data_IF_203511553074
#
_entry.id   IF_203511553074
#
_cell.length_a   1.000
_cell.length_b   1.000
_cell.length_c   1.000
_cell.angle_alpha   90.00
_cell.angle_beta   90.00
_cell.angle_gamma   90.00
#
_symmetry.space_group_name_H-M   'P 1'
#
loop_
_entity.id
_entity.type
_entity.pdbx_description
1 polymer ?
#
# COMPACT_ATOMS: atom_id res chain seq x y z
N UNK A 1 5.78 95.47 6.89
CA UNK A 1 6.50 94.51 7.94
C UNK A 1 6.10 93.49 7.56
N UNK A 2 6.60 92.48 6.80
CA UNK A 2 7.14 91.13 7.39
C UNK A 2 6.29 90.08 7.88
N UNK A 3 5.75 88.70 6.89
CA UNK A 3 6.69 87.40 6.88
C UNK A 3 5.83 86.35 6.77
N UNK A 4 5.72 85.44 6.53
CA UNK A 4 6.38 84.48 5.61
C UNK A 4 5.63 83.80 4.92
N UNK A 5 5.69 83.69 3.67
CA UNK A 5 6.84 82.25 2.74
C UNK A 5 6.97 81.30 3.69
N UNK A 6 5.88 80.03 2.86
CA UNK A 6 6.82 78.58 3.02
C UNK A 6 6.06 77.64 1.20
N UNK A 7 7.38 77.66 0.71
CA UNK A 7 7.49 77.07 -0.76
C UNK A 7 8.38 75.86 -0.97
N UNK A 8 7.49 74.52 -1.15
CA UNK A 8 7.81 73.34 -1.49
C UNK A 8 8.78 72.85 -2.11
N UNK A 9 10.22 72.53 -1.98
CA UNK A 9 10.80 71.29 -2.43
C UNK A 9 10.57 70.40 -3.51
N UNK A 10 11.35 70.28 -4.38
CA UNK A 10 10.57 69.01 -5.24
C UNK A 10 11.34 67.50 -4.68
N UNK A 11 10.36 66.60 -5.02
CA UNK A 11 10.14 65.61 -4.80
C UNK A 11 10.82 64.67 -5.97
N UNK A 12 12.06 63.53 -5.19
CA UNK A 12 12.91 63.11 -6.84
C UNK A 12 12.31 61.87 -6.45
N UNK A 13 11.45 61.38 -7.29
CA UNK A 13 10.91 59.49 -7.88
C UNK A 13 11.90 59.41 -8.59
N UNK A 14 12.80 57.93 -7.73
CA UNK A 14 13.23 56.99 -8.16
C UNK A 14 12.67 55.52 -8.98
N UNK A 15 12.74 55.63 -9.79
CA UNK A 15 12.22 54.46 -10.45
C UNK A 15 12.78 53.31 -10.40
N UNK A 16 12.19 52.00 -9.57
CA UNK A 16 13.28 50.87 -9.85
C UNK A 16 12.87 50.13 -10.76
N UNK A 17 13.60 49.96 -11.39
CA UNK A 17 13.18 48.54 -12.54
C UNK A 17 13.35 46.89 -12.29
N UNK A 18 11.82 46.51 -11.56
CA UNK A 18 12.01 45.64 -11.08
C UNK A 18 12.14 44.50 -12.55
N UNK A 19 13.81 43.70 -12.64
CA UNK A 19 13.88 42.88 -13.29
C UNK A 19 13.27 41.22 -13.02
N UNK A 20 11.99 40.64 -13.65
CA UNK A 20 11.44 39.98 -13.78
C UNK A 20 12.02 38.60 -13.74
N UNK A 21 12.84 37.88 -12.67
CA UNK A 21 13.21 36.66 -12.99
C UNK A 21 12.32 35.91 -13.56
N UNK A 22 11.92 35.31 -14.78
CA UNK A 22 10.89 34.25 -14.79
C UNK A 22 11.62 32.94 -14.41
N UNK A 23 11.48 32.32 -13.62
CA UNK A 23 12.06 31.07 -13.11
C UNK A 23 11.41 30.09 -13.64
N UNK A 24 11.14 29.72 -14.78
CA UNK A 24 11.42 28.41 -15.92
C UNK A 24 10.92 27.44 -14.86
N UNK A 25 9.77 26.74 -14.95
CA UNK A 25 9.25 25.96 -14.18
C UNK A 25 10.26 24.58 -14.57
N UNK A 26 10.44 23.69 -13.88
CA UNK A 26 11.46 22.40 -14.41
C UNK A 26 10.53 21.81 -15.77
N UNK A 27 10.96 22.02 -16.68
CA UNK A 27 10.76 20.79 -17.95
C UNK A 27 10.40 19.45 -17.40
N UNK A 28 9.29 18.93 -17.43
CA UNK A 28 9.23 17.47 -17.71
C UNK A 28 9.95 17.08 -18.68
N UNK A 29 11.06 16.25 -18.54
CA UNK A 29 12.22 15.56 -19.30
C UNK A 29 11.47 15.05 -20.71
N UNK A 30 10.05 14.12 -20.45
CA UNK A 30 9.60 13.82 -21.57
C UNK A 30 7.70 13.79 -20.99
N UNK A 31 6.91 14.58 -22.06
CA UNK A 31 5.31 14.41 -21.59
C UNK A 31 5.10 13.26 -21.12
N UNK A 32 3.96 12.85 -20.26
CA UNK A 32 3.19 11.67 -20.05
C UNK A 32 2.21 11.05 -21.01
N UNK A 33 2.06 12.41 -22.29
CA UNK A 33 0.53 12.04 -22.92
C UNK A 33 1.28 10.79 -23.58
N UNK A 34 -0.53 10.24 -24.05
CA UNK A 34 -0.44 8.36 -24.62
C UNK A 34 -1.09 7.79 -24.17
N UNK A 35 -1.40 6.79 -24.38
CA UNK A 35 -1.94 5.64 -23.91
C UNK A 35 -0.71 4.98 -23.49
N UNK A 36 -0.81 4.34 -21.87
CA UNK A 36 -0.34 3.69 -21.68
C UNK A 36 -1.03 2.13 -20.78
N UNK A 37 -0.09 1.02 -21.34
CA UNK A 37 -0.80 -0.14 -20.72
C UNK A 37 0.10 -0.51 -19.60
N UNK A 38 -0.36 -1.19 -18.37
CA UNK A 38 0.21 -2.10 -17.39
C UNK A 38 0.34 -2.98 -17.66
N UNK A 39 2.16 -3.65 -17.17
CA UNK A 39 2.10 -4.78 -17.37
C UNK A 39 1.63 -6.06 -15.64
N UNK A 40 0.80 -7.00 -16.05
CA UNK A 40 0.25 -7.65 -15.42
C UNK A 40 -0.94 -7.06 -14.66
N UNK A 41 -1.31 -5.78 -14.59
CA UNK A 41 -2.08 -5.06 -13.17
C UNK A 41 -3.27 -4.52 -14.01
N UNK A 42 -3.51 -5.35 -15.28
CA UNK A 42 -5.13 -5.03 -15.68
C UNK A 42 -5.18 -4.10 -15.73
N UNK A 43 -4.71 -2.50 -16.29
CA UNK A 43 -4.95 -1.39 -16.39
C UNK A 43 -4.52 -1.22 -17.31
N UNK A 44 -5.31 0.10 -18.73
CA UNK A 44 -4.91 0.98 -19.22
C UNK A 44 -5.15 2.41 -18.95
N UNK A 45 -4.05 3.52 -18.83
CA UNK A 45 -4.31 4.83 -19.11
C UNK A 45 -4.20 5.62 -20.03
N UNK A 46 -5.24 6.63 -20.41
CA UNK A 46 -5.03 8.03 -21.04
C UNK A 46 -4.55 8.72 -20.37
N UNK A 47 -3.71 9.36 -20.79
CA UNK A 47 -2.93 10.99 -20.49
C UNK A 47 -3.23 11.80 -21.71
N UNK A 48 -4.26 12.80 -21.26
CA UNK A 48 -4.39 14.15 -22.12
C UNK A 48 -4.02 15.24 -21.42
N UNK A 49 -3.05 15.77 -21.44
CA UNK A 49 -2.26 17.19 -20.89
C UNK A 49 -2.60 16.99 -19.26
N UNK A 50 -3.25 17.34 -18.91
CA UNK A 50 -3.03 17.71 -17.12
C UNK A 50 -3.95 16.51 -16.85
N UNK A 51 -4.75 15.59 -17.37
CA UNK A 51 -5.80 14.96 -17.21
C UNK A 51 -5.11 13.44 -17.66
N UNK A 52 -5.41 12.64 -16.76
CA UNK A 52 -5.14 10.65 -16.77
C UNK A 52 -7.16 10.44 -16.35
N UNK A 53 -7.03 9.31 -17.55
CA UNK A 53 -8.28 8.14 -16.87
C UNK A 53 -7.35 6.74 -17.00
N UNK A 54 -8.06 6.10 -15.77
CA UNK A 54 -7.48 4.91 -16.10
C UNK A 54 -8.76 3.86 -16.34
N UNK A 55 -8.37 2.79 -16.82
CA UNK A 55 -9.43 1.78 -17.01
C UNK A 55 -9.13 0.45 -16.92
N UNK A 56 -9.66 -0.08 -16.68
CA UNK A 56 -9.52 -1.77 -15.91
C UNK A 56 -10.07 -2.77 -16.95
N UNK A 57 -9.18 -3.44 -17.73
CA UNK A 57 -8.76 -4.39 -18.98
C UNK A 57 -8.56 -5.68 -18.56
N UNK A 58 -9.54 -6.88 -19.33
CA UNK A 58 -9.29 -7.91 -19.27
C UNK A 58 -9.27 -8.45 -20.18
N UNK A 59 -9.03 -9.70 -20.86
CA UNK A 59 -8.76 -9.85 -22.75
C UNK A 59 -10.54 -9.79 -22.95
N UNK A 60 -11.32 -9.56 -22.02
CA UNK A 60 -12.61 -9.55 -22.87
C UNK A 60 -13.35 -8.05 -22.32
N UNK A 61 -12.79 -7.69 -21.22
CA UNK A 61 -13.74 -6.04 -20.33
C UNK A 61 -13.11 -5.57 -20.51
N UNK A 62 -13.59 -4.07 -20.70
CA UNK A 62 -13.14 -2.89 -20.44
C UNK A 62 -14.04 -2.12 -19.22
N UNK A 63 -13.70 -1.61 -18.00
CA UNK A 63 -14.42 -0.68 -17.40
C UNK A 63 -14.17 0.22 -17.03
N UNK A 64 -14.46 1.27 -16.86
CA UNK A 64 -14.02 3.12 -16.59
C UNK A 64 -12.89 2.29 -14.88
N UNK A 65 -12.17 3.21 -14.64
CA UNK A 65 -11.26 3.18 -13.39
C UNK A 65 -11.38 4.89 -12.54
N UNK A 66 -10.10 4.67 -11.96
CA UNK A 66 -10.15 6.22 -11.54
C UNK A 66 -10.08 7.27 -12.83
N UNK A 67 -10.03 8.52 -12.27
CA UNK A 67 -9.36 9.80 -12.98
C UNK A 67 -8.58 10.15 -12.07
N UNK A 68 -7.86 10.95 -13.13
CA UNK A 68 -6.22 11.83 -12.02
C UNK A 68 -6.06 12.93 -12.60
N UNK A 69 -5.38 14.22 -11.94
CA UNK A 69 -5.21 15.12 -12.56
C UNK A 69 -3.57 15.59 -12.04
N UNK A 70 -2.94 16.27 -12.84
CA UNK A 70 -1.07 16.38 -12.85
C UNK A 70 -1.34 17.78 -11.34
N UNK A 71 -0.46 17.36 -11.02
CA UNK A 71 -0.17 17.99 -9.53
C UNK A 71 0.98 19.04 -9.95
N UNK A 72 1.09 20.38 -9.56
CA UNK A 72 2.31 20.75 -9.59
C UNK A 72 3.67 20.42 -8.18
N UNK A 73 4.75 19.73 -8.95
CA UNK A 73 6.22 19.45 -8.03
C UNK A 73 5.80 20.45 -7.18
N UNK A 74 5.97 20.17 -5.76
CA UNK A 74 6.17 21.32 -4.90
C UNK A 74 7.43 20.70 -4.03
N UNK A 75 8.66 21.12 -3.39
CA UNK A 75 9.92 20.46 -3.21
C UNK A 75 10.03 19.36 -2.08
N UNK A 76 8.96 18.70 -1.51
CA UNK A 76 8.86 17.36 -1.10
C UNK A 76 9.20 16.24 -1.87
N UNK A 77 9.02 16.56 -3.15
CA UNK A 77 9.37 15.86 -4.14
C UNK A 77 10.86 15.61 -4.94
N UNK A 78 11.78 15.74 -4.11
CA UNK A 78 12.90 15.85 -4.41
C UNK A 78 13.83 14.54 -5.63
N UNK A 79 12.80 13.81 -5.10
CA UNK A 79 13.50 12.19 -5.46
C UNK A 79 12.78 12.13 -6.67
N UNK A 80 12.18 13.17 -7.08
CA UNK A 80 11.05 12.90 -8.42
C UNK A 80 11.73 12.70 -9.51
N UNK A 81 13.00 13.02 -9.84
CA UNK A 81 14.09 12.94 -11.15
C UNK A 81 13.13 13.22 -12.28
N UNK A 82 12.40 14.39 -12.57
CA UNK A 82 11.07 14.76 -13.95
C UNK A 82 10.22 13.62 -13.93
N UNK A 83 9.49 13.32 -12.78
CA UNK A 83 8.47 12.64 -12.76
C UNK A 83 7.08 13.38 -12.83
N UNK A 84 6.16 12.96 -13.74
CA UNK A 84 4.85 13.58 -13.39
C UNK A 84 3.79 13.15 -12.50
N UNK A 85 4.17 14.13 -11.50
CA UNK A 85 2.55 13.77 -10.28
C UNK A 85 1.35 14.00 -10.59
N UNK A 86 0.65 12.93 -10.11
CA UNK A 86 -0.66 12.94 -10.23
C UNK A 86 -1.66 12.46 -8.92
N UNK A 87 -2.65 13.17 -8.95
CA UNK A 87 -3.60 13.06 -7.67
C UNK A 87 -4.75 11.97 -7.73
N UNK A 88 -5.21 10.86 -8.19
CA UNK A 88 -6.68 10.53 -8.61
C UNK A 88 -7.85 11.48 -7.63
N UNK A 89 -8.90 11.04 -8.21
CA UNK A 89 -9.90 11.50 -7.86
C UNK A 89 -10.80 10.45 -6.11
N UNK A 90 -9.54 9.44 -6.00
CA UNK A 90 -9.70 8.67 -4.09
C UNK A 90 -8.69 9.30 -3.21
N UNK A 91 -8.07 10.41 -4.14
CA UNK A 91 -7.05 11.09 -3.04
C UNK A 91 -5.59 10.47 -3.11
N UNK A 92 -5.33 9.40 -3.66
CA UNK A 92 -4.39 8.45 -3.87
C UNK A 92 -2.69 9.76 -4.85
N UNK A 93 -1.67 9.46 -4.41
CA UNK A 93 -0.58 10.15 -5.04
C UNK A 93 0.17 9.02 -5.66
N UNK A 94 0.15 9.60 -7.45
CA UNK A 94 1.20 8.64 -7.86
C UNK A 94 2.04 8.83 -8.74
N UNK A 95 3.57 8.77 -9.19
CA UNK A 95 4.15 9.47 -10.44
C UNK A 95 4.12 8.28 -11.21
N UNK A 96 4.00 9.56 -12.80
CA UNK A 96 4.50 8.38 -13.83
C UNK A 96 6.39 8.95 -14.06
N UNK A 97 7.20 7.72 -14.00
CA UNK A 97 8.54 8.15 -14.18
C UNK A 97 8.93 8.25 -15.63
N UNK A 98 10.24 8.17 -15.85
CA UNK A 98 10.84 7.22 -17.08
C UNK A 98 11.75 6.11 -17.04
N UNK A 99 10.82 5.17 -17.96
CA UNK A 99 11.35 3.90 -17.84
C UNK A 99 12.69 3.11 -18.46
N UNK A 100 13.39 4.44 -19.33
CA UNK A 100 13.97 4.44 -20.45
C UNK A 100 13.81 4.71 -21.15
N UNK A 101 13.68 3.82 -22.30
CA UNK A 101 12.93 4.23 -23.47
C UNK A 101 11.91 4.53 -23.40
N UNK A 102 11.52 5.72 -24.61
CA UNK A 102 10.61 6.63 -24.51
C UNK A 102 8.78 6.12 -24.54
N UNK A 103 9.01 4.70 -25.07
CA UNK A 103 7.78 3.62 -25.27
C UNK A 103 7.65 3.13 -23.59
N UNK A 104 8.26 2.97 -22.82
CA UNK A 104 8.47 2.53 -21.41
C UNK A 104 8.58 3.76 -20.34
N UNK A 105 8.10 3.66 -19.27
CA UNK A 105 7.07 4.10 -18.20
C UNK A 105 6.96 3.33 -17.06
N UNK A 106 7.40 3.67 -15.43
CA UNK A 106 7.48 3.50 -14.22
C UNK A 106 6.47 3.92 -13.46
N UNK A 107 5.25 3.40 -13.35
CA UNK A 107 4.00 3.87 -12.45
C UNK A 107 4.19 3.74 -10.94
N UNK A 108 4.59 4.37 -10.24
CA UNK A 108 4.73 4.65 -8.50
C UNK A 108 3.97 5.32 -7.94
N UNK A 109 3.19 4.49 -6.99
CA UNK A 109 2.29 5.01 -5.55
C UNK A 109 3.04 5.63 -4.91
N UNK A 110 2.85 5.77 -3.94
CA UNK A 110 3.37 7.12 -2.68
C UNK A 110 3.77 5.75 -1.60
N UNK A 111 2.77 4.89 -1.67
CA UNK A 111 2.46 3.56 -0.54
C UNK A 111 3.16 2.48 -1.45
N UNK A 112 3.31 2.40 -2.17
CA UNK A 112 3.73 0.89 -2.94
C UNK A 112 5.40 0.39 -2.61
N UNK A 113 5.74 -0.83 -2.84
CA UNK A 113 6.89 -1.44 -2.42
C UNK A 113 7.85 -1.19 -4.32
N UNK A 114 6.83 -1.48 -5.00
CA UNK A 114 7.43 -2.07 -6.54
C UNK A 114 6.74 -0.81 -7.16
N UNK A 115 7.51 0.10 -8.26
CA UNK A 115 7.13 -0.39 -9.69
C UNK A 115 6.00 -0.70 -10.49
N UNK A 116 4.98 -0.28 -11.12
CA UNK A 116 4.65 -0.97 -11.71
C UNK A 116 4.89 -0.25 -13.81
N UNK A 117 5.24 -1.31 -14.36
CA UNK A 117 5.94 -1.03 -15.58
C UNK A 117 4.60 -1.06 -16.33
N UNK A 118 5.13 0.27 -17.31
CA UNK A 118 3.67 0.66 -18.28
C UNK A 118 4.41 0.94 -19.44
N UNK A 119 4.06 0.30 -20.83
CA UNK A 119 4.23 0.05 -22.11
C UNK A 119 3.12 1.24 -22.93
N UNK A 120 3.75 2.39 -23.83
CA UNK A 120 2.99 2.77 -24.83
C UNK A 120 1.97 2.00 -25.61
N UNK A 121 1.33 2.50 -25.85
CA UNK A 121 -0.21 1.80 -26.78
C UNK A 121 -0.21 3.40 -27.46
N UNK A 122 -0.57 2.68 -29.40
CA UNK A 122 -0.84 3.91 -30.28
C UNK A 122 -2.41 4.32 -29.83
N UNK A 123 -3.61 3.49 -29.46
CA UNK A 123 -4.55 3.89 -29.40
C UNK A 123 -4.83 3.05 -28.24
N UNK A 124 -6.28 3.31 -27.10
CA UNK A 124 -6.87 2.28 -26.39
C UNK A 124 -6.50 1.21 -27.22
N UNK A 125 -6.91 -0.29 -26.61
CA UNK A 125 -7.27 -1.65 -26.88
C UNK A 125 -8.59 -1.20 -27.41
N UNK A 126 -9.03 -2.36 -28.12
CA UNK A 126 -10.03 -2.56 -28.88
C UNK A 126 -11.43 -2.60 -27.80
N UNK A 127 -10.90 -3.55 -27.29
CA UNK A 127 -12.03 -4.53 -25.86
C UNK A 127 -12.45 -2.77 -24.96
N UNK A 128 -11.79 -1.34 -25.07
CA UNK A 128 -12.41 -0.30 -24.34
C UNK A 128 -12.57 0.72 -25.40
N UNK A 129 -12.96 0.09 -26.90
CA UNK A 129 -13.80 1.39 -27.52
C UNK A 129 -14.96 1.39 -27.15
N UNK A 130 -15.53 0.14 -26.56
CA UNK A 130 -17.18 0.31 -25.75
C UNK A 130 -16.62 0.02 -24.65
N UNK A 131 -17.34 0.40 -23.44
CA UNK A 131 -17.21 -0.55 -21.86
C UNK A 131 -18.03 -1.13 -22.13
N UNK A 132 -17.49 -1.94 -21.21
CA UNK A 132 -18.67 -3.05 -20.46
C UNK A 132 -19.59 -2.95 -19.77
N UNK A 133 -21.19 -3.41 -20.21
CA UNK A 133 -22.23 -2.74 -19.91
C UNK A 133 -22.49 -2.88 -18.37
N UNK A 134 -23.42 -2.52 -17.56
CA UNK A 134 -23.40 -2.16 -16.37
C UNK A 134 -24.88 -3.34 -16.15
N UNK A 135 -24.65 -4.35 -16.71
CA UNK A 135 -25.47 -5.27 -16.07
C UNK A 135 -24.97 -6.54 -14.93
N UNK A 136 -25.89 -7.75 -14.82
CA UNK A 136 -25.70 -8.05 -14.27
C UNK A 136 -24.58 -9.54 -14.13
N UNK A 137 -24.89 -9.76 -15.98
CA UNK A 137 -24.09 -10.80 -16.43
C UNK A 137 -22.64 -10.18 -17.03
N UNK A 138 -22.72 -8.98 -17.38
CA UNK A 138 -21.64 -8.18 -17.70
C UNK A 138 -20.46 -8.36 -16.55
N UNK A 139 -21.00 -7.39 -15.14
CA UNK A 139 -20.51 -7.59 -14.47
C UNK A 139 -19.77 -8.95 -13.78
N UNK A 140 -20.57 -10.08 -13.51
CA UNK A 140 -20.18 -11.36 -13.67
C UNK A 140 -18.95 -11.81 -14.49
N UNK A 141 -19.00 -11.41 -15.79
CA UNK A 141 -17.94 -11.25 -16.70
C UNK A 141 -16.53 -10.90 -16.08
N UNK A 142 -17.25 -9.39 -16.09
CA UNK A 142 -15.79 -8.87 -15.45
C UNK A 142 -15.01 -9.36 -14.24
N UNK A 143 -15.80 -9.77 -13.30
CA UNK A 143 -15.40 -10.61 -11.87
C UNK A 143 -14.20 -11.50 -12.22
N UNK A 144 -15.24 -12.33 -12.71
CA UNK A 144 -14.72 -13.67 -13.06
C UNK A 144 -13.27 -13.55 -13.95
N UNK A 145 -13.36 -12.74 -14.77
CA UNK A 145 -11.99 -12.92 -16.00
C UNK A 145 -11.11 -11.95 -15.38
N UNK A 146 -11.21 -11.15 -14.06
CA UNK A 146 -10.33 -10.50 -13.56
C UNK A 146 -9.35 -11.29 -12.70
N UNK A 147 -10.21 -12.11 -11.73
CA UNK A 147 -9.52 -13.27 -10.78
C UNK A 147 -9.35 -14.02 -11.91
N UNK A 148 -9.12 -14.24 -13.34
CA UNK A 148 -8.99 -15.66 -13.82
C UNK A 148 -7.49 -15.08 -14.13
N UNK A 149 -7.42 -13.70 -14.34
CA UNK A 149 -6.34 -12.90 -15.25
C UNK A 149 -5.12 -12.93 -14.11
N UNK A 150 -5.46 -12.19 -13.09
CA UNK A 150 -4.86 -11.51 -11.77
C UNK A 150 -4.46 -12.61 -10.88
N UNK A 151 -5.54 -13.32 -9.98
CA UNK A 151 -5.28 -14.29 -8.97
C UNK A 151 -4.58 -15.28 -8.78
N UNK A 152 -3.53 -15.32 -8.71
CA UNK A 152 -1.94 -15.69 -8.69
C UNK A 152 -2.07 -17.00 -7.44
N UNK A 153 -3.22 -17.68 -6.89
CA UNK A 153 -3.31 -19.01 -5.76
C UNK A 153 -4.18 -19.56 -6.22
N UNK A 154 -4.71 -19.57 -7.17
CA UNK A 154 -5.75 -20.72 -7.62
C UNK A 154 -5.11 -22.39 -7.65
N UNK A 155 -3.74 -22.60 -7.97
CA UNK A 155 -3.35 -23.88 -7.70
C UNK A 155 -2.96 -24.26 -6.47
N UNK A 156 -2.02 -23.01 -5.70
CA UNK A 156 -1.89 -23.09 -4.46
C UNK A 156 -3.15 -23.45 -3.44
N UNK A 157 -3.93 -22.87 -3.73
CA UNK A 157 -6.04 -23.52 -3.34
C UNK A 157 -6.64 -24.29 -3.66
N UNK A 158 -5.91 -25.21 -4.04
CA UNK A 158 -6.48 -26.24 -5.17
C UNK A 158 -8.39 -25.64 -5.59
N UNK A 159 -7.90 -24.70 -6.26
CA UNK A 159 -9.76 -24.40 -6.83
C UNK A 159 -9.39 -24.28 -7.98
N UNK A 160 -10.44 -24.65 -8.63
CA UNK A 160 -10.91 -24.60 -10.03
C UNK A 160 -11.85 -23.94 -10.60
N UNK A 161 -11.08 -22.65 -10.48
CA UNK A 161 -11.55 -21.78 -10.92
C UNK A 161 -12.43 -21.58 -12.24
N UNK A 162 -12.26 -22.07 -13.20
CA UNK A 162 -13.46 -22.88 -14.47
C UNK A 162 -14.85 -23.54 -13.88
N UNK A 163 -14.68 -24.11 -13.16
CA UNK A 163 -15.69 -25.10 -12.12
C UNK A 163 -16.66 -24.31 -11.79
N UNK A 164 -15.71 -23.38 -10.88
CA UNK A 164 -16.88 -22.26 -9.89
C UNK A 164 -17.59 -21.41 -10.81
N UNK A 165 -16.59 -20.91 -12.01
CA UNK A 165 -17.55 -19.72 -12.55
C UNK A 165 -18.58 -20.77 -13.30
N UNK A 166 -18.56 -21.96 -13.87
CA UNK A 166 -19.76 -22.81 -14.47
C UNK A 166 -21.00 -22.96 -13.53
N UNK A 167 -20.71 -23.17 -12.36
CA UNK A 167 -21.53 -23.11 -11.11
C UNK A 167 -21.94 -21.99 -11.01
N UNK A 168 -21.48 -20.87 -10.91
CA UNK A 168 -22.36 -19.42 -10.59
C UNK A 168 -22.94 -18.75 -11.63
N UNK A 169 -22.01 -19.41 -12.93
CA UNK A 169 -22.84 -18.45 -14.38
C UNK A 169 -24.51 -18.69 -14.37
N UNK A 170 -24.64 -19.82 -14.03
CA UNK A 170 -26.31 -20.28 -14.12
C UNK A 170 -27.18 -19.97 -13.10
N UNK A 171 -26.72 -19.13 -11.84
CA UNK A 171 -27.02 -18.29 -10.47
C UNK A 171 -27.25 -16.96 -11.31
N UNK A 172 -26.92 -16.56 -12.28
CA UNK A 172 -26.63 -14.71 -13.22
C UNK A 172 -27.68 -15.10 -13.97
N UNK A 173 -29.28 -14.13 -14.09
CA UNK A 173 -30.02 -13.66 -14.74
C UNK A 173 -30.16 -11.79 -14.97
N UNK A 174 -30.82 -11.65 -16.03
CA UNK A 174 -31.01 -9.98 -15.98
C UNK A 174 -31.94 -9.72 -15.01
N UNK A 175 -32.31 -10.13 -14.15
CA UNK A 175 -33.26 -9.84 -12.90
C UNK A 175 -32.01 -9.95 -11.98
N UNK A 176 -31.01 -10.18 -11.98
CA UNK A 176 -30.32 -10.79 -10.77
C UNK A 176 -30.08 -9.00 -9.97
N UNK A 177 -30.20 -8.68 -9.23
CA UNK A 177 -30.13 -7.45 -8.14
C UNK A 177 -28.75 -7.49 -8.15
N UNK A 178 -28.09 -5.95 -7.65
CA UNK A 178 -26.60 -6.03 -7.48
C UNK A 178 -26.59 -6.40 -5.87
N UNK A 179 -27.87 -6.82 -4.90
CA UNK A 179 -27.21 -7.46 -3.41
C UNK A 179 -27.47 -8.93 -4.02
N UNK A 180 -28.02 -9.36 -4.65
CA UNK A 180 -27.40 -10.82 -4.76
C UNK A 180 -26.45 -11.28 -5.85
N UNK A 181 -25.90 -10.07 -6.88
CA UNK A 181 -24.85 -10.01 -7.48
C UNK A 181 -23.79 -9.92 -6.46
N UNK A 182 -23.79 -9.62 -5.16
CA UNK A 182 -22.66 -9.17 -4.10
C UNK A 182 -22.53 -11.01 -3.93
N UNK A 183 -23.90 -11.72 -3.13
CA UNK A 183 -24.04 -12.94 -2.56
C UNK A 183 -23.22 -13.42 -3.25
N UNK A 184 -22.92 -14.03 -5.09
CA UNK A 184 -22.63 -14.36 -5.68
C UNK A 184 -21.55 -14.47 -5.74
N UNK A 185 -20.67 -13.17 -5.83
CA UNK A 185 -19.14 -13.01 -5.90
C UNK A 185 -18.52 -13.30 -4.51
N UNK A 186 -19.16 -13.07 -3.39
CA UNK A 186 -19.22 -13.59 -2.16
C UNK A 186 -18.42 -14.79 -2.13
N UNK A 187 -19.72 -15.44 -2.01
CA UNK A 187 -20.10 -17.13 -1.81
C UNK A 187 -18.56 -17.79 -2.91
N UNK A 188 -18.06 -16.69 -4.11
CA UNK A 188 -17.34 -17.66 -5.21
C UNK A 188 -15.79 -17.76 -4.43
N UNK A 189 -15.58 -16.22 -3.92
CA UNK A 189 -14.59 -16.09 -3.45
C UNK A 189 -13.86 -16.59 -2.11
N UNK A 190 -15.08 -16.05 -1.32
CA UNK A 190 -14.85 -16.44 0.25
C UNK A 190 -14.39 -18.38 0.26
N UNK A 191 -14.32 -19.21 -0.60
CA UNK A 191 -13.74 -20.34 0.25
C UNK A 191 -12.15 -20.51 -0.18
N UNK A 192 -11.87 -19.58 -0.81
CA UNK A 192 -10.03 -19.16 -0.83
C UNK A 192 -9.46 -18.53 0.31
N UNK A 193 -9.94 -18.31 1.17
CA UNK A 193 -9.67 -18.35 2.79
C UNK A 193 -8.53 -17.30 2.37
N UNK A 194 -8.69 -16.46 1.44
CA UNK A 194 -7.72 -14.99 1.08
C UNK A 194 -7.74 -13.76 1.71
N UNK A 195 -6.84 -13.47 3.00
CA UNK A 195 -7.12 -12.15 3.23
C UNK A 195 -6.94 -11.07 2.34
N UNK A 196 -6.40 -11.21 1.36
CA UNK A 196 -5.92 -10.23 0.33
C UNK A 196 -7.23 -9.99 -0.82
N UNK A 197 -8.27 -11.09 -0.53
CA UNK A 197 -9.52 -10.59 -1.64
C UNK A 197 -10.62 -10.20 -0.65
N UNK A 198 -11.16 -9.21 -1.36
CA UNK A 198 -12.07 -8.01 -1.13
C UNK A 198 -13.30 -7.53 -1.90
N UNK A 199 -13.98 -7.59 -1.69
CA UNK A 199 -15.61 -7.00 -2.42
C UNK A 199 -16.01 -5.76 -2.10
N UNK A 200 -16.27 -4.46 -2.28
CA UNK A 200 -16.55 -3.20 -1.68
C UNK A 200 -18.00 -2.74 -2.59
N UNK A 201 -19.28 -2.46 -1.98
CA UNK A 201 -20.15 -2.39 -2.88
C UNK A 201 -20.97 -1.28 -1.94
N UNK A 202 -20.42 -0.15 -2.18
CA UNK A 202 -20.67 1.27 -1.20
C UNK A 202 -21.96 1.47 -1.49
N UNK A 203 -22.47 1.26 -2.62
CA UNK A 203 -23.75 2.07 -3.26
C UNK A 203 -25.17 0.98 -3.13
N UNK A 204 -24.41 -0.40 -2.72
CA UNK A 204 -25.81 -1.52 -2.32
C UNK A 204 -26.71 -0.95 -1.41
N UNK A 205 -27.71 -1.24 -2.06
CA UNK A 205 -28.77 -1.51 -0.66
C UNK A 205 -29.54 -2.79 -0.55
N UNK A 206 -29.79 -3.11 0.55
CA UNK A 206 -30.40 -3.96 1.27
C UNK A 206 -31.58 -3.53 1.95
N UNK A 207 -32.77 -4.34 1.24
CA UNK A 207 -34.25 -3.98 2.09
C UNK A 207 -34.46 -2.30 1.29
N UNK A 208 -34.15 -1.72 0.70
CA UNK A 208 -33.95 -0.35 0.21
C UNK A 208 -33.74 0.68 0.81
N UNK A 209 -33.29 0.33 1.82
CA UNK A 209 -31.43 1.20 2.90
C UNK A 209 -30.22 0.61 2.17
N UNK A 210 -29.25 2.22 1.98
CA UNK A 210 -28.40 2.04 1.49
C UNK A 210 -27.47 1.83 2.66
N UNK A 211 -26.67 0.55 2.92
CA UNK A 211 -26.15 0.06 4.14
C UNK A 211 -24.49 0.13 3.83
N UNK A 212 -24.24 0.09 2.27
CA UNK A 212 -23.20 -0.41 1.87
C UNK A 212 -22.83 -1.88 2.23
N UNK A 213 -21.90 -2.70 1.21
CA UNK A 213 -21.27 -4.20 1.65
C UNK A 213 -19.84 -4.05 1.45
N UNK A 214 -19.51 -4.96 2.29
CA UNK A 214 -18.39 -5.17 2.39
C UNK A 214 -17.74 -6.62 2.83
N UNK A 215 -17.04 -7.38 1.72
CA UNK A 215 -16.26 -8.56 2.51
C UNK A 215 -14.96 -8.04 2.05
N UNK A 216 -14.24 -9.16 3.13
CA UNK A 216 -13.37 -9.28 3.08
C UNK A 216 -12.81 -10.75 3.55
N UNK A 217 -11.53 -11.64 3.09
CA UNK A 217 -11.76 -13.07 3.14
C UNK A 217 -10.87 -12.42 4.03
N UNK A 218 -10.74 -14.53 5.10
CA UNK A 218 -10.20 -14.21 6.14
C UNK A 218 -8.79 -15.39 5.69
N UNK A 219 -8.12 -15.36 5.88
CA UNK A 219 -6.93 -16.83 5.74
C UNK A 219 -7.33 -17.84 7.26
N UNK A 220 -7.50 -18.81 7.20
CA UNK A 220 -7.54 -19.63 8.03
C UNK A 220 -6.83 -20.29 9.11
N UNK A 221 -7.38 -19.71 10.59
CA UNK A 221 -6.38 -19.50 11.78
C UNK A 221 -6.31 -17.96 12.37
N UNK A 222 -6.64 -17.29 11.22
CA UNK A 222 -7.05 -16.14 11.82
C UNK A 222 -7.98 -15.57 12.73
N UNK A 223 -8.99 -15.88 12.25
CA UNK A 223 -10.50 -16.46 13.22
C UNK A 223 -10.20 -16.81 14.67
N UNK A 224 -9.51 -17.60 14.79
CA UNK A 224 -8.62 -18.35 16.09
C UNK A 224 -8.38 -16.86 17.45
N UNK A 225 -7.76 -15.98 16.35
CA UNK A 225 -7.45 -15.10 17.53
C UNK A 225 -8.87 -13.61 17.60
N UNK A 226 -9.43 -13.66 16.76
CA UNK A 226 -10.64 -13.14 17.19
C UNK A 226 -11.75 -13.81 17.71
N UNK A 227 -11.60 -15.04 17.80
CA UNK A 227 -12.57 -15.94 18.81
C UNK A 227 -14.40 -15.49 18.26
N UNK A 228 -14.59 -15.60 16.99
CA UNK A 228 -15.62 -14.99 16.62
C UNK A 228 -16.36 -13.73 16.92
N UNK A 229 -15.39 -12.95 17.14
CA UNK A 229 -15.71 -11.08 16.73
C UNK A 229 -15.35 -10.74 15.76
N UNK A 230 -15.68 -9.86 15.35
CA UNK A 230 -15.71 -9.01 14.02
C UNK A 230 -14.31 -8.35 14.04
N UNK A 231 -13.34 -7.71 13.36
CA UNK A 231 -12.05 -7.49 13.29
C UNK A 231 -12.18 -6.20 14.14
N UNK A 232 -13.45 -5.06 13.41
CA UNK A 232 -13.42 -4.14 14.54
C UNK A 232 -13.44 -4.16 15.81
N UNK A 233 -14.47 -5.55 16.30
CA UNK A 233 -14.84 -5.33 17.54
C UNK A 233 -13.28 -5.77 18.50
N UNK A 234 -12.23 -6.49 17.87
CA UNK A 234 -11.28 -6.93 18.20
C UNK A 234 -10.14 -5.82 18.47
N UNK A 235 -10.22 -5.12 17.30
CA UNK A 235 -9.23 -3.92 17.46
C UNK A 235 -9.96 -2.65 18.43
N UNK A 236 -11.23 -2.92 18.81
CA UNK A 236 -11.63 -1.64 19.63
C UNK A 236 -11.23 -2.38 21.05
N UNK A 237 -11.46 -3.66 21.35
CA UNK A 237 -11.40 -4.35 22.85
C UNK A 237 -10.67 -5.41 22.47
N UNK A 238 -10.37 -6.50 22.02
CA UNK A 238 -10.09 -7.81 22.34
C UNK A 238 -8.13 -7.58 22.05
N UNK A 239 -7.79 -6.87 21.49
CA UNK A 239 -6.12 -6.36 21.32
C UNK A 239 -5.75 -5.89 22.70
N UNK A 240 -6.64 -5.70 23.50
CA UNK A 240 -6.20 -4.45 24.57
C UNK A 240 -5.74 -5.57 25.29
N UNK A 241 -7.00 -6.37 25.53
CA UNK A 241 -6.57 -8.05 26.44
C UNK A 241 -5.41 -8.63 26.01
N UNK A 242 -5.27 -8.87 24.97
CA UNK A 242 -4.00 -9.83 24.70
C UNK A 242 -2.66 -8.93 24.86
N UNK A 243 -2.51 -7.41 24.42
CA UNK A 243 -1.52 -6.73 24.34
C UNK A 243 -1.25 -6.92 26.54
N UNK A 244 -2.33 -6.58 27.01
CA UNK A 244 -1.99 -6.53 28.48
C UNK A 244 -1.46 -8.37 28.94
N UNK A 245 -1.62 -8.86 28.27
CA UNK A 245 -1.11 -10.67 28.62
C UNK A 245 0.56 -10.35 28.67
N UNK A 246 1.25 -9.53 27.38
CA UNK A 246 2.26 -9.48 26.89
C UNK A 246 3.07 -8.34 28.17
N UNK A 247 2.56 -7.66 28.01
CA UNK A 247 2.86 -6.44 29.19
C UNK A 247 3.06 -6.59 30.82
N UNK A 248 2.31 -7.15 31.37
CA UNK A 248 1.86 -8.14 32.75
C UNK A 248 2.93 -9.02 32.58
N UNK A 249 3.03 -10.15 32.07
CA UNK A 249 4.24 -11.34 31.98
C UNK A 249 5.43 -11.34 31.66
N UNK A 250 5.87 -10.48 30.74
CA UNK A 250 7.02 -10.36 30.37
C UNK A 250 7.60 -9.13 30.39
N UNK A 251 7.15 -7.65 30.80
CA UNK A 251 7.51 -6.32 30.37
C UNK A 251 8.01 -5.88 31.91
N UNK A 252 9.30 -5.51 31.93
CA UNK A 252 9.63 -4.42 33.33
C UNK A 252 9.23 -2.89 32.77
N UNK A 253 8.05 -2.72 33.64
CA UNK A 253 7.29 -1.46 33.63
C UNK A 253 6.51 -0.83 32.59
N UNK A 254 5.96 0.37 32.33
CA UNK A 254 5.19 0.19 31.63
C UNK A 254 5.72 0.36 29.97
N UNK A 255 4.76 0.49 29.07
CA UNK A 255 4.93 0.43 27.38
C UNK A 255 5.16 1.60 27.32
N UNK A 256 6.06 2.22 26.36
CA UNK A 256 5.96 3.51 25.75
C UNK A 256 5.42 3.46 24.55
N UNK A 257 4.67 4.55 24.35
CA UNK A 257 3.97 4.62 23.13
C UNK A 257 4.23 5.67 22.19
N UNK A 258 4.18 5.38 20.76
CA UNK A 258 4.67 6.28 19.68
C UNK A 258 4.07 6.18 18.58
N UNK A 259 3.46 7.21 17.81
CA UNK A 259 3.39 7.08 16.48
C UNK A 259 1.30 6.63 16.52
N UNK A 260 1.04 7.25 17.90
CA UNK A 260 -0.20 7.10 18.28
C UNK A 260 -0.45 5.33 18.84
N UNK A 261 0.51 5.20 19.45
CA UNK A 261 0.70 3.78 20.14
C UNK A 261 0.50 2.43 18.68
N UNK A 262 0.95 2.74 17.54
CA UNK A 262 1.15 1.90 16.46
C UNK A 262 2.72 1.34 16.36
N UNK A 263 3.99 1.96 17.59
CA UNK A 263 5.06 1.62 17.60
C UNK A 263 5.37 2.00 19.20
N UNK A 264 5.91 0.83 19.60
CA UNK A 264 5.26 0.22 21.50
C UNK A 264 7.02 0.08 21.94
N UNK A 265 7.71 0.23 22.57
CA UNK A 265 8.78 -0.15 22.92
C UNK A 265 8.92 -0.14 25.07
N UNK A 266 9.15 -1.04 24.95
CA UNK A 266 9.33 -1.53 26.93
C UNK A 266 10.70 -2.36 26.76
N UNK A 267 10.54 -3.18 27.88
CA UNK A 267 11.77 -3.98 28.56
C UNK A 267 11.36 -5.23 28.83
N UNK A 268 12.07 -6.20 28.20
CA UNK A 268 12.11 -7.77 28.53
C UNK A 268 12.39 -7.94 30.43
N UNK A 269 13.82 -7.31 29.92
CA UNK A 269 15.12 -7.37 31.05
C UNK A 269 15.88 -6.01 31.47
N UNK A 270 16.66 -5.96 31.69
CA UNK A 270 17.95 -4.38 31.98
C UNK A 270 18.55 -4.66 30.59
N UNK A 271 18.69 -5.36 29.40
CA UNK A 271 19.06 -5.68 28.40
C UNK A 271 18.38 -5.89 27.00
N UNK A 272 17.17 -6.67 26.93
CA UNK A 272 16.44 -7.10 25.89
C UNK A 272 15.00 -6.07 25.78
N UNK A 273 15.00 -5.31 25.04
CA UNK A 273 14.07 -4.37 24.36
C UNK A 273 12.92 -5.09 23.30
N UNK A 274 12.03 -4.79 23.89
CA UNK A 274 10.41 -5.34 23.29
C UNK A 274 10.04 -4.09 22.26
N UNK A 275 10.30 -4.35 20.88
CA UNK A 275 9.32 -3.28 20.05
C UNK A 275 8.40 -3.97 19.51
N UNK A 276 6.64 -3.77 19.67
CA UNK A 276 6.32 -3.88 18.57
C UNK A 276 5.74 -3.14 18.06
N UNK A 277 5.27 -3.46 16.49
CA UNK A 277 4.66 -2.53 15.53
C UNK A 277 3.07 -3.32 14.94
N UNK A 278 1.81 -2.85 15.46
CA UNK A 278 1.27 -2.83 15.32
C UNK A 278 0.31 -2.58 14.00
N UNK A 279 0.66 -1.72 13.33
CA UNK A 279 0.58 -1.18 11.33
C UNK A 279 1.70 -0.15 11.38
N UNK A 280 2.06 -0.47 9.94
CA UNK A 280 2.78 0.49 9.19
C UNK A 280 1.94 1.58 8.19
N UNK A 281 1.61 2.42 9.46
CA UNK A 281 0.30 3.81 8.96
C UNK A 281 -0.04 4.33 10.57
N UNK A 282 -0.78 5.48 10.15
CA UNK A 282 -1.60 5.77 11.34
C UNK A 282 -1.00 6.40 12.15
N UNK A 283 0.35 6.82 11.87
CA UNK A 283 1.61 7.22 12.90
C UNK A 283 0.92 9.00 13.26
N UNK A 284 0.12 9.58 12.73
CA UNK A 284 -0.75 11.06 13.18
C UNK A 284 -1.74 11.31 12.05
N UNK A 285 -2.21 11.80 12.73
CA UNK A 285 -4.03 12.21 12.97
C UNK A 285 -4.17 12.93 11.01
N UNK A 286 -2.95 12.89 10.51
CA UNK A 286 -3.38 13.93 8.93
C UNK A 286 -3.12 12.54 8.21
N UNK A 287 -2.88 11.32 9.01
CA UNK A 287 -2.17 10.05 7.57
C UNK A 287 -1.04 10.47 6.87
N UNK A 288 -0.63 11.48 6.38
CA UNK A 288 -0.31 12.15 5.74
C UNK A 288 1.44 11.35 5.81
N UNK A 289 1.95 10.63 4.77
CA UNK A 289 2.88 9.38 4.52
C UNK A 289 3.75 10.55 5.31
N UNK A 290 4.72 12.02 4.65
CA UNK A 290 6.14 12.42 5.06
C UNK A 290 6.24 12.87 7.02
N UNK A 291 5.18 13.34 7.14
CA UNK A 291 4.48 13.70 8.56
C UNK A 291 4.39 12.41 9.30
N UNK A 292 4.25 11.43 9.02
CA UNK A 292 3.89 10.08 9.32
C UNK A 292 5.88 9.43 9.54
N UNK A 293 6.44 9.53 8.67
CA UNK A 293 7.88 9.33 8.21
C UNK A 293 8.79 9.91 9.31
N UNK A 294 8.66 11.44 9.50
CA UNK A 294 9.20 12.03 10.34
C UNK A 294 9.04 11.53 11.72
N UNK A 295 7.87 11.45 12.29
CA UNK A 295 7.15 10.53 13.48
C UNK A 295 7.69 9.32 13.95
N UNK A 296 7.69 8.57 12.90
CA UNK A 296 8.50 7.33 13.40
C UNK A 296 9.83 7.18 13.57
N UNK A 297 10.88 7.93 12.37
CA UNK A 297 12.44 8.15 12.39
C UNK A 297 12.35 8.77 13.93
N UNK A 298 11.88 9.70 13.94
CA UNK A 298 12.20 10.09 15.82
C UNK A 298 11.73 9.28 17.27
N UNK A 299 10.73 8.02 17.11
CA UNK A 299 10.28 7.44 17.32
C UNK A 299 11.74 6.19 17.58
N UNK A 300 12.30 5.75 16.20
CA UNK A 300 13.57 4.71 16.20
C UNK A 300 14.84 5.68 17.05
N UNK A 301 14.67 6.61 16.29
CA UNK A 301 15.85 7.32 16.92
C UNK A 301 16.06 6.94 18.30
N UNK A 302 14.54 7.32 19.29
CA UNK A 302 14.95 7.56 20.65
C UNK A 302 14.98 5.92 21.05
N UNK A 303 14.24 4.64 20.43
CA UNK A 303 14.22 3.26 20.77
C UNK A 303 16.10 3.12 21.03
N UNK A 304 16.67 3.07 19.35
CA UNK A 304 17.50 2.85 19.04
C UNK A 304 19.08 3.66 20.01
N UNK A 305 18.81 4.17 20.46
CA UNK A 305 19.69 5.27 21.42
C UNK A 305 19.51 4.63 22.78
N UNK A 306 19.19 4.01 23.16
CA UNK A 306 18.53 3.20 23.98
C UNK A 306 20.47 2.32 24.73
N UNK A 307 20.77 2.94 25.74
CA UNK A 307 22.58 2.43 26.17
C UNK A 307 22.43 1.01 26.65
N UNK A 308 21.05 0.88 26.91
CA UNK A 308 21.11 -0.52 27.91
C UNK A 308 20.67 -1.74 26.34
N UNK A 309 20.12 -1.34 25.60
CA UNK A 309 19.71 -2.53 24.58
C UNK A 309 20.88 -3.07 24.05
N UNK A 310 20.90 -4.59 24.41
CA UNK A 310 21.98 -5.67 24.05
C UNK A 310 21.41 -6.73 23.05
N UNK A 311 20.01 -6.77 23.30
CA UNK A 311 18.99 -7.67 22.31
C UNK A 311 17.87 -7.03 22.59
N UNK A 312 16.80 -7.51 21.25
CA UNK A 312 15.83 -7.13 20.71
C UNK A 312 14.67 -8.21 20.47
N UNK A 313 13.58 -8.22 20.76
CA UNK A 313 12.45 -8.74 20.44
C UNK A 313 11.28 -7.96 19.44
N UNK A 314 11.60 -8.07 18.40
CA UNK A 314 10.10 -7.55 17.42
C UNK A 314 9.43 -8.26 17.15
N UNK A 315 7.64 -7.94 17.82
CA UNK A 315 6.28 -8.26 18.04
C UNK A 315 5.34 -7.61 17.18
N UNK A 316 5.13 -8.73 15.67
CA UNK A 316 4.59 -8.13 14.42
C UNK A 316 3.25 -9.35 14.31
N UNK A 317 3.04 -9.69 15.91
CA UNK A 317 2.11 -10.99 15.61
C UNK A 317 0.79 -10.60 15.73
N UNK A 318 0.00 -9.23 15.57
CA UNK A 318 -0.79 -8.43 15.22
C UNK A 318 -0.55 -7.27 14.87
N UNK A 319 -0.06 -7.57 13.61
CA UNK A 319 0.33 -6.28 12.60
C UNK A 319 -0.72 -5.99 11.61
N UNK A 320 -1.03 -5.03 11.30
CA UNK A 320 -2.23 -5.02 10.09
C UNK A 320 -1.77 -4.48 8.65
N UNK A 321 -0.43 -4.54 9.02
CA UNK A 321 0.04 -3.92 7.44
C UNK A 321 0.27 -2.55 7.41
N UNK A 322 0.36 -2.39 6.19
CA UNK A 322 0.08 -0.59 5.60
C UNK A 322 1.14 -0.38 4.37
N UNK A 323 1.76 0.56 4.73
CA UNK A 323 3.04 1.00 4.11
C UNK A 323 4.48 0.66 3.87
N UNK A 324 4.70 -0.43 2.81
CA UNK A 324 5.99 -0.56 2.56
C UNK A 324 7.11 0.24 2.62
N UNK A 325 6.80 1.68 2.42
CA UNK A 325 7.76 2.40 2.70
C UNK A 325 8.41 3.15 4.51
N UNK A 326 6.95 2.64 5.31
CA UNK A 326 7.45 2.49 6.58
C UNK A 326 8.01 1.69 6.92
N UNK A 327 7.83 0.39 6.63
CA UNK A 327 8.38 -1.07 6.64
C UNK A 327 10.18 -1.24 6.56
N UNK A 328 10.19 -0.40 5.40
CA UNK A 328 11.83 -0.06 4.87
C UNK A 328 12.84 0.76 5.62
N UNK A 329 11.83 1.75 6.32
CA UNK A 329 12.23 2.51 6.87
C UNK A 329 13.02 2.07 8.61
N UNK A 330 11.98 1.14 8.93
CA UNK A 330 11.94 0.24 10.29
C UNK A 330 13.47 -1.22 10.15
N UNK A 331 13.10 -1.65 8.88
CA UNK A 331 13.91 -2.96 8.73
C UNK A 331 15.35 -2.08 8.29
N UNK A 332 15.36 -1.25 7.25
CA UNK A 332 16.83 -0.53 7.28
C UNK A 332 17.71 0.15 8.55
N UNK A 333 17.27 0.16 10.10
CA UNK A 333 17.55 0.47 11.34
C UNK A 333 17.93 -0.98 11.71
N UNK A 334 17.68 -2.19 11.20
CA UNK A 334 18.34 -3.41 11.94
C UNK A 334 19.40 -3.70 10.93
N UNK A 335 19.09 -3.74 9.29
CA UNK A 335 20.12 -3.87 8.46
C UNK A 335 21.94 -3.81 9.03
N UNK A 336 22.31 -4.79 9.31
CA UNK A 336 23.95 -4.34 8.99
C UNK A 336 24.79 -4.54 7.51
N UNK A 337 24.51 -4.76 6.12
CA UNK A 337 24.77 -4.82 5.41
C UNK A 337 23.58 -4.22 4.20
N UNK A 338 24.11 -3.98 2.72
CA UNK A 338 23.12 -4.29 1.99
C UNK A 338 22.58 -5.39 1.31
N UNK A 339 21.31 -6.15 1.36
CA UNK A 339 20.82 -7.06 1.32
C UNK A 339 19.43 -7.37 0.72
N UNK A 340 19.27 -8.26 -0.35
CA UNK A 340 17.80 -8.71 -0.99
C UNK A 340 16.82 -8.93 -0.11
N UNK A 341 16.38 -8.55 0.20
CA UNK A 341 14.75 -8.58 1.08
C UNK A 341 14.12 -9.32 0.57
N UNK A 342 13.28 -9.04 -0.90
CA UNK A 342 12.40 -9.97 -1.47
C UNK A 342 12.36 -9.53 -2.84
N UNK A 343 11.65 -10.28 -3.79
CA UNK A 343 11.20 -9.84 -5.21
C UNK A 343 9.69 -9.86 -5.58
N UNK A 344 9.42 -8.48 -6.02
CA UNK A 344 7.81 -8.62 -6.32
C UNK A 344 7.91 -9.06 -7.69
N UNK A 345 6.64 -10.04 -8.28
CA UNK A 345 6.47 -10.09 -9.59
C UNK A 345 4.52 -10.32 -9.60
N UNK A 346 4.42 -9.40 -11.03
CA UNK A 346 2.83 -9.92 -11.21
C UNK A 346 2.86 -10.58 -12.36
N UNK A 347 1.48 -11.53 -12.48
CA UNK A 347 0.91 -12.28 -13.58
C UNK A 347 1.22 -11.36 -14.80
N UNK A 348 1.85 -11.77 -15.78
CA UNK A 348 1.78 -11.38 -17.05
C UNK A 348 1.18 -11.24 -18.16
N UNK A 349 0.66 -12.62 -18.17
CA UNK A 349 -0.57 -13.22 -19.21
C UNK A 349 -2.09 -13.31 -18.73
N UNK A 350 -2.66 -13.43 -19.59
CA UNK A 350 -4.03 -13.39 -19.44
C UNK A 350 -4.74 -14.73 -19.40
N UNK A 351 -3.71 -15.76 -20.32
CA UNK A 351 -4.13 -17.47 -20.74
C UNK A 351 -2.80 -17.81 -19.76
N UNK A 352 -1.51 -17.63 -19.80
CA UNK A 352 -0.14 -18.77 -19.06
C UNK A 352 -0.16 -18.14 -18.15
N UNK A 353 -0.76 -18.83 -17.20
CA UNK A 353 -0.45 -18.53 -15.84
C UNK A 353 1.21 -18.62 -15.53
N UNK A 354 1.70 -19.40 -16.09
CA UNK A 354 3.00 -19.22 -15.53
C UNK A 354 4.21 -17.96 -15.98
N UNK A 355 3.15 -17.05 -17.12
CA UNK A 355 4.23 -16.29 -17.22
C UNK A 355 3.75 -14.99 -16.32
N UNK A 356 5.21 -14.44 -16.26
CA UNK A 356 5.57 -13.08 -14.95
C UNK A 356 6.06 -12.01 -15.49
N UNK A 357 5.99 -11.12 -14.80
CA UNK A 357 6.96 -9.71 -15.44
C UNK A 357 8.20 -10.05 -14.61
N UNK A 358 9.36 -9.28 -15.42
CA UNK A 358 10.76 -9.57 -14.69
C UNK A 358 10.51 -9.12 -12.96
N UNK A 359 11.22 -9.88 -12.35
CA UNK A 359 11.28 -9.49 -10.57
C UNK A 359 11.73 -8.12 -10.39
N UNK A 360 10.83 -6.85 -9.78
CA UNK A 360 11.11 -5.81 -9.22
C UNK A 360 11.99 -6.43 -7.90
N UNK A 361 13.55 -5.95 -7.53
CA UNK A 361 13.86 -6.16 -6.25
C UNK A 361 13.83 -5.19 -5.27
N UNK A 362 13.12 -5.45 -4.13
CA UNK A 362 13.68 -5.14 -2.89
C UNK A 362 14.59 -4.96 -2.40
N UNK A 363 16.06 -4.19 -2.47
CA UNK A 363 16.85 -4.36 -1.70
C UNK A 363 17.06 -3.29 -0.60
N UNK A 364 17.00 -3.83 0.82
CA UNK A 364 17.48 -3.42 2.22
C UNK A 364 19.10 -2.35 2.26
N UNK A 365 18.86 -1.47 2.94
CA UNK A 365 20.18 -0.94 3.30
C UNK A 365 20.43 -0.41 4.62
N UNK A 366 21.70 -0.94 4.94
CA UNK A 366 21.84 0.35 6.45
C UNK A 366 21.36 1.82 6.20
N UNK A 367 20.37 2.40 7.29
CA UNK A 367 20.51 3.67 7.28
C UNK A 367 21.43 3.68 8.32
N UNK A 368 21.77 4.84 7.98
CA UNK A 368 22.96 6.24 9.05
C UNK A 368 22.17 6.87 9.93
N UNK A 369 21.04 6.40 10.40
CA UNK A 369 20.43 7.04 11.85
C UNK A 369 20.94 5.43 12.86
N UNK A 370 20.51 6.12 13.81
CA UNK A 370 20.51 5.18 15.26
C UNK A 370 19.76 3.92 15.10
N UNK A 371 20.50 3.09 15.10
CA UNK A 371 19.69 1.45 15.02
C UNK A 371 20.19 0.50 15.53
N UNK A 372 20.11 -0.91 15.27
CA UNK A 372 20.07 -2.17 16.59
C UNK A 372 21.13 -3.22 15.26
N UNK A 373 22.08 -3.30 16.29
CA UNK A 373 22.86 -4.50 15.02
C UNK A 373 23.41 -5.61 15.69
N UNK A 374 22.75 -6.01 17.22
CA UNK A 374 22.60 -7.08 17.60
C UNK A 374 21.41 -8.37 17.80
N UNK A 375 21.62 -8.97 18.54
CA UNK A 375 20.82 -10.05 18.35
C UNK A 375 19.14 -9.88 18.18
N UNK A 376 18.26 -10.49 17.11
CA UNK A 376 16.92 -9.80 16.71
C UNK A 376 16.28 -11.11 16.83
N UNK A 377 14.95 -11.10 17.70
CA UNK A 377 14.04 -12.46 17.74
C UNK A 377 12.75 -11.64 17.07
N UNK A 378 12.61 -12.19 15.87
CA UNK A 378 10.94 -11.85 15.22
C UNK A 378 10.02 -12.55 16.08
N UNK A 379 8.59 -12.11 16.52
CA UNK A 379 7.60 -12.82 16.59
C UNK A 379 6.00 -12.13 15.90
N UNK A 380 5.90 -13.49 15.08
CA UNK A 380 4.81 -13.58 14.07
C UNK A 380 3.93 -14.21 14.20
N UNK A 381 2.78 -13.83 13.74
CA UNK A 381 1.53 -14.75 14.03
C UNK A 381 0.37 -14.68 12.85
N UNK A 382 -1.05 -15.50 13.18
CA UNK A 382 -1.96 -15.43 12.37
C UNK A 382 -2.21 -14.17 11.70
N UNK A 383 -2.23 -12.96 12.59
CA UNK A 383 -2.44 -11.83 12.17
C UNK A 383 -1.49 -10.83 11.96
N UNK A 384 -0.14 -11.47 11.30
CA UNK A 384 0.86 -10.70 10.36
C UNK A 384 0.41 -10.70 9.58
N UNK A 385 0.11 -9.39 8.90
CA UNK A 385 -0.66 -9.37 7.52
C UNK A 385 -0.22 -8.29 6.49
N UNK A 386 -0.01 -8.54 5.15
CA UNK A 386 0.18 -7.39 4.20
C UNK A 386 1.83 -7.04 4.51
N UNK A 387 1.86 -5.88 4.56
CA UNK A 387 2.98 -5.55 4.85
C UNK A 387 4.04 -5.67 6.21
N UNK A 388 2.97 -5.96 7.27
CA UNK A 388 3.89 -7.22 8.35
C UNK A 388 4.45 -8.58 7.32
N UNK A 389 3.95 -8.84 6.46
CA UNK A 389 4.19 -10.28 5.91
C UNK A 389 5.82 -9.92 5.18
N UNK A 390 5.68 -8.69 4.57
CA UNK A 390 6.68 -8.34 3.48
C UNK A 390 7.85 -8.48 4.44
N UNK A 391 7.51 -6.96 5.64
CA UNK A 391 8.69 -7.14 6.83
C UNK A 391 9.28 -8.17 6.96
N UNK A 392 8.80 -9.56 7.56
CA UNK A 392 8.96 -10.62 7.95
C UNK A 392 9.98 -11.34 7.07
N UNK A 393 9.19 -10.89 5.57
CA UNK A 393 10.03 -11.35 4.71
C UNK A 393 11.94 -10.78 4.13
N UNK A 394 11.69 -9.45 4.76
CA UNK A 394 13.00 -8.54 4.75
C UNK A 394 13.67 -9.04 5.61
N UNK A 395 13.25 -9.11 6.93
CA UNK A 395 13.97 -9.87 8.18
C UNK A 395 14.43 -11.45 7.71
N UNK A 396 14.08 -11.61 6.90
CA UNK A 396 14.89 -13.26 6.38
C UNK A 396 16.20 -13.24 5.79
N UNK A 397 16.56 -12.03 5.18
CA UNK A 397 17.97 -11.96 4.64
C UNK A 397 19.09 -11.83 5.45
N UNK A 398 20.32 -12.22 4.30
CA UNK A 398 21.64 -12.32 5.38
C UNK A 398 22.14 -11.42 6.35
N UNK A 399 21.34 -10.15 6.01
CA UNK A 399 21.85 -9.05 5.98
C UNK A 399 21.51 -8.79 7.64
N UNK A 400 19.90 -8.60 8.40
CA UNK A 400 19.77 -8.76 9.78
C UNK A 400 21.02 -9.20 10.83
N UNK A 401 20.87 -8.44 11.70
CA UNK A 401 21.87 -9.61 13.05
C UNK A 401 20.89 -10.72 13.31
N UNK A 402 21.33 -11.99 12.83
CA UNK A 402 21.05 -13.24 12.98
C UNK A 402 19.66 -13.33 13.82
N UNK A 403 18.66 -13.52 12.95
CA UNK A 403 17.01 -13.98 13.51
C UNK A 403 17.31 -14.99 13.38
N UNK A 404 16.66 -15.54 14.86
CA UNK A 404 16.18 -16.62 15.88
C UNK A 404 14.49 -16.23 15.32
N UNK A 405 14.09 -17.26 14.86
CA UNK A 405 12.63 -17.08 14.64
C UNK A 405 11.77 -17.98 15.46
N UNK A 406 10.78 -18.16 16.18
CA UNK A 406 9.76 -18.69 17.23
C UNK A 406 8.90 -18.70 16.36
N UNK A 407 8.12 -19.47 15.19
CA UNK A 407 6.61 -19.76 15.02
C UNK A 407 5.81 -20.26 16.11
N UNK A 408 4.67 -19.14 16.63
CA UNK A 408 4.36 -19.74 18.05
C UNK A 408 2.80 -20.69 17.58
N UNK A 409 2.76 -21.34 16.11
CA UNK A 409 1.71 -22.66 15.38
C UNK A 409 1.46 -23.34 16.70
N UNK A 410 1.15 -23.75 16.85
CA UNK A 410 0.54 -25.40 18.15
C UNK A 410 0.73 -26.54 17.04
N UNK A 411 1.76 -27.05 17.25
CA UNK A 411 2.22 -28.47 17.14
C UNK A 411 0.45 -28.85 16.08
N UNK A 412 0.56 -29.07 15.19
CA UNK A 412 -0.27 -30.44 14.44
C UNK A 412 -0.67 -31.37 15.13
N UNK A 413 -0.69 -31.82 15.77
CA UNK A 413 -0.74 -32.85 16.06
C UNK A 413 -1.71 -33.69 15.75
N UNK A 414 -1.56 -34.06 14.56
CA UNK A 414 -2.58 -34.77 13.70
C UNK A 414 -3.50 -36.33 15.09
N UNK A 415 -5.10 -35.78 14.88
CA UNK A 415 -5.59 -36.87 15.62
C UNK A 415 -6.46 -36.97 14.63
#
# INVERSE_FOLDING_TARGET
MQTKTETLGPMWLSILLASSVVTAAPALSQSPEGVWQSQGYGYVFEVTGSHLKAFEVTSTTCVAGFTARLQPITTASEDSGGAAAFQSNEGDLFFIRAGGPKDHRLLHFENSASDVRIDRMETLPVVCERLTANTPADNFEVFTRTFAEHYISFDLKQKDWGKVVAEYRSKVTPRTTPAQLFDIFEAMIRPLGDVHTSISAPKVHFRGISTGREFEGIRPGTDRVLKGQSEERFQKSGMRTLFAVTQHAYLRGPVRNFCRGKIQYGHIDAKTGYLRIVAFGGYTKSNDFAAGLTALDAALDEIFSDPMLGALVVDVRINFGGSYRYEMAISSRLATSEYLAYTIQARSDPFDRNKWTPSFTIMDQPSSRPGFRGPVVELIGPYTLSAGETFTQGLMGPGPAASQRVDLRPAERSL
#
